data_IF_102823975077
#
_entry.id   IF_102823975077
#
_cell.length_a   1.000
_cell.length_b   1.000
_cell.length_c   1.000
_cell.angle_alpha   90.00
_cell.angle_beta   90.00
_cell.angle_gamma   90.00
#
_symmetry.space_group_name_H-M   'P 1'
#
loop_
_entity.id
_entity.type
_entity.pdbx_description
1 polymer ?
#
# COMPACT_ATOMS: atom_id res chain seq x y z
N UNK A 1 22.24 13.98 0.29
CA UNK A 1 21.16 13.73 -1.00
C UNK A 1 20.80 14.96 -1.53
N UNK A 2 21.23 14.94 -2.84
CA UNK A 2 21.43 16.84 -3.47
C UNK A 2 20.08 17.31 -3.72
N UNK A 3 19.68 18.79 -3.92
CA UNK A 3 18.76 19.09 -4.22
C UNK A 3 18.51 19.10 -5.85
N UNK A 4 19.15 18.44 -6.29
CA UNK A 4 18.30 18.11 -7.40
C UNK A 4 18.03 17.04 -7.60
N UNK A 5 18.61 16.14 -6.96
CA UNK A 5 17.73 14.73 -6.99
C UNK A 5 16.34 14.65 -6.32
N UNK A 6 16.22 15.18 -5.64
CA UNK A 6 14.45 15.71 -5.27
C UNK A 6 14.09 16.37 -5.99
N UNK A 7 14.41 17.03 -6.53
CA UNK A 7 13.68 17.91 -7.78
C UNK A 7 13.33 16.85 -9.04
N UNK A 8 14.61 16.18 -9.45
CA UNK A 8 14.02 15.45 -10.82
C UNK A 8 13.17 14.16 -10.10
N UNK A 9 13.16 13.69 -8.71
CA UNK A 9 12.49 12.55 -8.09
C UNK A 9 10.56 13.80 -8.62
N UNK A 10 10.42 14.54 -8.41
CA UNK A 10 9.37 15.29 -7.67
C UNK A 10 9.03 15.40 -9.65
N UNK A 11 9.88 15.81 -10.33
CA UNK A 11 9.61 16.07 -11.56
C UNK A 11 8.99 15.08 -12.12
N UNK A 12 9.80 13.84 -12.11
CA UNK A 12 9.51 12.08 -12.53
C UNK A 12 7.87 11.89 -11.93
N UNK A 13 7.92 11.69 -10.19
CA UNK A 13 6.88 11.61 -10.13
C UNK A 13 5.35 12.42 -10.83
N UNK A 14 5.64 13.63 -11.01
CA UNK A 14 4.48 14.34 -11.65
C UNK A 14 4.29 14.13 -13.30
N UNK A 15 5.01 13.36 -13.76
CA UNK A 15 4.85 13.18 -14.57
C UNK A 15 4.07 11.92 -15.34
N UNK A 16 4.60 11.06 -14.15
CA UNK A 16 4.40 9.60 -14.34
C UNK A 16 3.07 9.66 -14.18
N UNK A 17 3.09 10.15 -12.92
CA UNK A 17 1.26 10.76 -12.48
C UNK A 17 0.33 10.99 -13.21
N UNK A 18 0.44 11.99 -13.65
CA UNK A 18 -0.09 12.56 -15.69
C UNK A 18 -0.09 11.48 -16.29
N UNK A 19 1.15 10.73 -16.44
CA UNK A 19 0.50 9.82 -18.04
C UNK A 19 0.38 8.38 -17.36
N UNK A 20 0.39 8.13 -15.89
CA UNK A 20 -0.97 7.23 -15.47
C UNK A 20 -1.57 6.70 -15.18
N UNK A 21 -2.49 7.95 -16.17
CA UNK A 21 -4.00 8.27 -16.17
C UNK A 21 -4.42 7.80 -17.43
N UNK A 22 -6.05 7.09 -17.08
CA UNK A 22 -6.56 6.77 -18.86
C UNK A 22 -6.74 8.04 -19.63
N UNK A 23 -6.59 9.07 -19.40
CA UNK A 23 -6.43 10.24 -20.60
C UNK A 23 -5.02 10.03 -21.55
N UNK A 24 -4.09 9.45 -20.57
CA UNK A 24 -2.98 9.44 -21.61
C UNK A 24 -3.50 8.14 -23.09
N UNK A 25 -3.64 7.47 -22.60
CA UNK A 25 -4.04 5.95 -23.38
C UNK A 25 -4.77 6.85 -24.30
N UNK A 26 -6.28 7.65 -24.41
CA UNK A 26 -7.02 8.22 -25.13
C UNK A 26 -5.75 9.13 -25.98
N UNK A 27 -5.13 10.14 -25.53
CA UNK A 27 -4.34 10.87 -26.39
C UNK A 27 -3.68 10.40 -27.39
N UNK A 28 -3.17 9.43 -26.39
CA UNK A 28 -2.13 8.24 -27.92
C UNK A 28 -2.92 7.34 -28.70
N UNK A 29 -3.98 6.86 -28.44
CA UNK A 29 -4.81 6.57 -29.52
C UNK A 29 -5.45 7.71 -30.48
N UNK A 30 -5.49 9.17 -29.86
CA UNK A 30 -6.01 9.95 -30.83
C UNK A 30 -4.81 10.37 -32.24
N UNK A 31 -3.53 10.30 -31.28
CA UNK A 31 -2.06 10.77 -31.74
C UNK A 31 -2.13 9.80 -32.85
N UNK A 32 -2.23 8.40 -32.74
CA UNK A 32 -2.03 7.43 -33.67
C UNK A 32 -3.12 7.17 -34.77
N UNK A 33 -4.44 7.32 -34.26
CA UNK A 33 -5.40 7.57 -35.60
C UNK A 33 -4.82 8.77 -36.59
N UNK A 34 -4.28 10.16 -36.38
CA UNK A 34 -3.46 11.18 -37.00
C UNK A 34 -2.65 10.50 -38.23
N UNK A 35 -1.55 9.51 -37.97
CA UNK A 35 -1.02 8.39 -38.65
C UNK A 35 -1.75 7.38 -39.41
N UNK A 36 -3.16 7.13 -39.07
CA UNK A 36 -3.18 5.75 -39.67
C UNK A 36 -3.80 6.60 -41.33
N UNK A 37 -4.38 7.50 -41.68
CA UNK A 37 -4.47 7.70 -42.94
C UNK A 37 -3.06 7.64 -44.42
N UNK A 38 -1.85 8.14 -43.81
CA UNK A 38 -0.40 8.26 -43.90
C UNK A 38 -0.38 6.10 -44.24
N UNK A 39 -0.60 5.49 -43.38
CA UNK A 39 -0.09 3.94 -43.07
C UNK A 39 -1.75 3.71 -44.58
N UNK A 40 -2.66 3.92 -44.60
CA UNK A 40 -3.79 3.05 -46.03
C UNK A 40 -3.38 3.77 -47.07
N UNK A 41 -2.71 4.93 -47.07
CA UNK A 41 -2.55 5.93 -48.66
C UNK A 41 -0.88 5.19 -49.47
N UNK A 42 -0.28 4.46 -48.13
CA UNK A 42 0.65 3.68 -48.66
C UNK A 42 0.51 1.91 -49.73
N UNK A 43 -1.18 1.66 -49.47
CA UNK A 43 -2.16 0.86 -50.15
C UNK A 43 -1.28 -0.64 -49.63
N UNK A 44 -0.19 -1.13 -48.61
CA UNK A 44 0.18 -1.89 -48.58
C UNK A 44 -0.37 -2.71 -47.37
N UNK A 45 -1.15 -3.57 -47.35
CA UNK A 45 -1.26 -4.25 -46.21
C UNK A 45 -0.49 -4.88 -45.14
N UNK A 46 1.19 -5.49 -45.76
CA UNK A 46 2.09 -5.06 -44.48
C UNK A 46 2.17 -3.93 -44.25
N UNK A 47 2.00 -2.86 -44.65
CA UNK A 47 2.24 -1.34 -43.67
C UNK A 47 1.21 -0.86 -42.89
N UNK A 48 -0.02 -1.39 -43.18
CA UNK A 48 -1.08 -1.21 -42.26
C UNK A 48 -0.75 -2.23 -41.30
N UNK A 49 -0.71 -3.15 -41.16
CA UNK A 49 -0.57 -4.45 -39.47
C UNK A 49 0.60 -4.02 -39.41
N UNK A 50 1.50 -3.42 -40.25
CA UNK A 50 2.87 -3.24 -39.58
C UNK A 50 2.93 -1.74 -38.22
N UNK A 51 1.95 -0.80 -38.64
CA UNK A 51 1.20 0.27 -38.12
C UNK A 51 0.72 0.33 -36.88
N UNK A 52 -0.37 -0.57 -37.09
CA UNK A 52 -1.32 -1.15 -36.01
C UNK A 52 -0.03 -1.99 -35.02
N UNK A 53 0.12 -2.89 -35.43
CA UNK A 53 1.21 -3.60 -34.19
C UNK A 53 2.25 -2.56 -33.97
N UNK A 54 2.66 -2.05 -34.45
CA UNK A 54 4.06 -0.68 -33.54
C UNK A 54 3.21 0.40 -33.38
N UNK A 55 2.81 1.36 -33.96
CA UNK A 55 2.55 2.61 -33.76
C UNK A 55 1.76 2.65 -32.89
N UNK A 56 0.09 1.76 -33.25
CA UNK A 56 -1.05 2.06 -32.40
C UNK A 56 -0.76 1.38 -30.75
N UNK A 57 -0.52 0.01 -31.19
CA UNK A 57 -0.56 -1.20 -30.30
C UNK A 57 0.67 -0.80 -29.18
N UNK A 58 2.01 0.06 -29.67
CA UNK A 58 2.99 -0.05 -29.04
C UNK A 58 2.62 1.42 -27.73
N UNK A 59 2.33 2.63 -28.05
CA UNK A 59 2.16 3.46 -27.67
C UNK A 59 0.85 3.10 -26.57
N UNK A 60 0.02 3.08 -27.16
CA UNK A 60 -1.41 2.82 -26.12
C UNK A 60 -1.45 1.94 -25.33
N UNK A 61 -0.61 0.83 -25.72
CA UNK A 61 -0.19 -0.53 -24.39
C UNK A 61 0.57 -0.05 -23.66
N UNK A 62 1.89 0.81 -23.97
CA UNK A 62 2.79 1.48 -23.03
C UNK A 62 2.35 2.37 -21.56
N UNK A 63 0.92 3.36 -22.17
CA UNK A 63 0.27 3.55 -21.20
C UNK A 63 -0.70 3.51 -20.80
N UNK A 64 -1.30 2.07 -20.95
CA UNK A 64 -2.15 1.04 -20.46
C UNK A 64 -1.69 0.29 -18.98
N UNK A 65 -0.59 0.14 -19.74
CA UNK A 65 0.15 -0.82 -18.65
C UNK A 65 0.53 -0.16 -17.16
N UNK A 66 0.87 1.56 -17.33
CA UNK A 66 1.22 2.45 -16.87
C UNK A 66 0.04 2.39 -15.91
N UNK A 67 -1.12 2.62 -16.43
CA UNK A 67 -2.44 3.00 -15.51
C UNK A 67 -2.90 1.69 -14.51
N UNK A 68 -2.52 0.70 -15.28
CA UNK A 68 -2.45 -1.12 -14.75
C UNK A 68 -1.94 -0.66 -13.57
N UNK A 69 -0.36 -0.82 -13.60
CA UNK A 69 0.31 -0.26 -12.42
C UNK A 69 0.04 0.19 -11.31
N UNK A 70 -0.61 1.31 -11.74
CA UNK A 70 -0.83 2.39 -10.77
C UNK A 70 -2.49 2.04 -10.28
N UNK A 71 -3.11 1.34 -10.52
CA UNK A 71 -4.78 1.24 -10.23
C UNK A 71 -4.00 -0.10 -8.92
N UNK A 72 -3.19 -0.59 -9.53
CA UNK A 72 -2.57 -2.00 -8.49
C UNK A 72 -2.03 -1.35 -7.48
N UNK A 73 -1.32 -0.63 -7.40
CA UNK A 73 -0.15 -0.36 -6.08
C UNK A 73 -1.55 0.50 -5.27
N UNK A 74 -2.05 1.77 -5.82
CA UNK A 74 -3.25 2.38 -4.88
C UNK A 74 -4.27 1.44 -4.54
N UNK A 75 -4.41 -0.26 -4.75
CA UNK A 75 -5.37 -0.94 -4.20
C UNK A 75 -4.49 -1.62 -2.83
N UNK A 76 -2.85 -2.17 -3.27
CA UNK A 76 -1.93 -2.62 -2.58
C UNK A 76 -2.31 -1.39 -1.37
N UNK A 77 -1.51 -0.42 -1.33
CA UNK A 77 -1.41 0.75 -0.57
C UNK A 77 -2.36 1.00 0.52
N UNK A 78 -3.56 1.00 0.07
CA UNK A 78 -4.84 1.11 0.81
C UNK A 78 -5.21 -0.51 1.63
N UNK A 79 -4.97 -1.59 1.46
CA UNK A 79 -4.72 -2.97 2.04
C UNK A 79 -3.61 -2.64 3.47
N UNK A 80 -2.46 -2.03 2.62
CA UNK A 80 -1.21 -2.03 3.84
C UNK A 80 -1.78 -0.99 4.85
N UNK A 81 -2.63 0.16 4.59
CA UNK A 81 -2.83 1.16 5.72
C UNK A 81 -4.64 0.20 6.11
N UNK A 82 -5.05 -0.43 5.63
CA UNK A 82 -6.08 -1.19 6.99
C UNK A 82 -5.13 -2.09 7.69
N UNK A 83 -4.40 -3.19 6.74
CA UNK A 83 -3.69 -3.70 7.74
C UNK A 83 -3.10 -3.31 9.25
N UNK A 84 -2.33 -2.24 8.76
CA UNK A 84 -1.75 -1.58 9.79
C UNK A 84 -2.88 -0.99 10.49
N UNK A 85 -3.52 -0.47 10.25
CA UNK A 85 -4.90 0.15 11.72
C UNK A 85 -4.82 -0.66 12.31
N UNK A 86 -5.49 -2.33 11.46
CA UNK A 86 -6.01 -3.00 12.26
C UNK A 86 -5.09 -3.49 13.46
N UNK A 87 -3.44 -4.16 12.72
CA UNK A 87 -2.59 -4.31 13.63
C UNK A 87 -2.00 -3.25 15.01
N UNK A 88 -2.42 -2.35 14.93
CA UNK A 88 -2.39 -1.01 16.03
C UNK A 88 -3.42 -1.24 16.97
N UNK A 89 -5.30 -1.93 16.25
CA UNK A 89 -5.77 -1.96 17.19
C UNK A 89 -5.87 -2.88 18.25
N UNK A 90 -4.77 -3.96 17.16
CA UNK A 90 -4.92 -5.23 17.71
C UNK A 90 -3.48 -5.22 19.34
N UNK A 91 -2.61 -3.99 18.96
CA UNK A 91 -0.83 -3.74 19.56
C UNK A 91 -2.43 -3.01 20.71
N UNK A 92 -3.10 -2.60 20.69
CA UNK A 92 -3.62 -1.82 22.17
C UNK A 92 -4.27 -2.19 22.65
N UNK A 93 -5.30 -3.36 22.87
CA UNK A 93 -6.12 -4.29 22.75
C UNK A 93 -5.34 -5.31 23.62
N UNK A 94 -4.30 -5.49 23.11
CA UNK A 94 -3.33 -6.69 23.76
C UNK A 94 -2.29 -5.91 25.11
N UNK A 95 -2.28 -4.58 24.85
CA UNK A 95 -1.39 -3.38 25.87
C UNK A 95 -2.50 -3.77 26.88
N UNK A 96 -3.49 -3.21 26.82
CA UNK A 96 -4.89 -3.50 27.70
C UNK A 96 -4.64 -4.54 28.45
N UNK A 97 -4.84 -6.16 27.97
CA UNK A 97 -4.90 -6.87 28.41
C UNK A 97 -3.85 -7.69 29.33
N UNK A 98 -2.59 -7.29 29.08
CA UNK A 98 -1.43 -6.90 29.76
C UNK A 98 -1.36 -6.23 30.74
N UNK A 99 -1.82 -5.02 31.21
CA UNK A 99 -2.34 -4.08 32.06
C UNK A 99 -3.02 -4.32 32.59
N UNK A 100 -4.45 -4.99 32.84
CA UNK A 100 -5.14 -5.81 33.52
C UNK A 100 -4.49 -6.68 34.27
N UNK A 101 -3.79 -7.87 33.58
CA UNK A 101 -3.24 -8.91 33.82
C UNK A 101 -2.12 -8.96 35.20
N UNK A 102 -1.46 -7.63 34.73
CA UNK A 102 -0.45 -7.10 35.90
C UNK A 102 -1.25 -6.55 37.08
N UNK A 103 -2.33 -5.80 37.34
CA UNK A 103 -3.05 -5.26 38.29
C UNK A 103 -3.27 -6.50 38.67
N UNK A 104 -4.45 -7.29 38.23
CA UNK A 104 -4.33 -9.19 38.77
C UNK A 104 -3.88 -9.41 39.90
N UNK A 105 -2.42 -9.78 39.32
CA UNK A 105 -1.22 -10.46 39.35
C UNK A 105 -1.00 -9.59 40.78
N UNK A 106 -1.17 -7.94 41.03
CA UNK A 106 -0.71 -7.43 41.95
C UNK A 106 -1.78 -7.28 43.04
N UNK A 107 -2.81 -7.85 42.88
CA UNK A 107 -3.93 -8.08 43.78
C UNK A 107 -3.83 -9.53 44.71
N UNK A 108 -3.18 -10.75 43.91
CA UNK A 108 -2.87 -11.75 44.28
C UNK A 108 -1.96 -11.96 45.27
N UNK A 109 -1.19 -11.09 45.21
CA UNK A 109 0.25 -10.97 45.82
C UNK A 109 -0.03 -10.14 47.27
N UNK A 110 -0.92 -9.41 46.93
CA UNK A 110 -1.20 -8.87 48.52
C UNK A 110 -2.15 -9.82 49.15
N UNK A 111 -2.96 -10.58 48.23
CA UNK A 111 -3.76 -11.77 49.25
C UNK A 111 -2.87 -12.73 49.58
N UNK A 112 -2.13 -13.08 48.68
CA UNK A 112 -1.46 -14.20 49.08
C UNK A 112 -0.28 -13.59 50.33
N UNK A 113 0.09 -12.59 50.39
CA UNK A 113 1.07 -12.02 51.53
C UNK A 113 0.19 -11.74 53.16
N UNK A 114 -0.99 -11.69 52.64
CA UNK A 114 -2.09 -11.31 53.77
C UNK A 114 -2.40 -12.51 54.57
N UNK A 115 -2.64 -13.68 53.98
CA UNK A 115 -3.12 -15.55 54.05
C UNK A 115 -1.37 -15.70 54.99
N UNK A 116 -0.35 -15.00 54.41
CA UNK A 116 0.57 -15.58 54.87
C UNK A 116 0.96 -15.20 56.65
N UNK A 117 0.77 -13.67 56.59
CA UNK A 117 0.63 -13.17 58.13
C UNK A 117 -0.51 -13.89 58.81
N UNK A 118 -1.67 -14.05 58.47
CA UNK A 118 -2.70 -15.02 59.10
C UNK A 118 -1.73 -16.47 60.01
N UNK A 119 -1.53 -16.97 58.65
CA UNK A 119 -1.46 -18.45 59.10
C UNK A 119 -0.06 -18.17 59.89
N UNK A 120 0.99 -17.03 59.79
CA UNK A 120 1.69 -17.14 61.16
C UNK A 120 1.89 -16.38 62.37
N UNK A 121 0.71 -15.51 62.30
CA UNK A 121 -0.11 -15.28 63.45
C UNK A 121 -0.75 -16.16 64.47
N UNK A 122 -1.51 -17.58 63.68
CA UNK A 122 -2.20 -18.31 64.18
C UNK A 122 -1.30 -19.31 65.05
N UNK A 123 0.02 -19.42 64.28
CA UNK A 123 1.17 -20.48 64.57
C UNK A 123 1.39 -20.00 66.19
N UNK A 124 1.69 -18.76 66.36
CA UNK A 124 1.83 -17.78 66.87
C UNK A 124 1.21 -18.17 68.32
N UNK A 125 0.25 -18.66 68.07
CA UNK A 125 -1.51 -18.65 69.32
C UNK A 125 -1.46 -19.71 69.96
N UNK A 126 -0.77 -20.92 68.77
CA UNK A 126 -1.09 -22.04 69.24
C UNK A 126 0.05 -22.84 69.74
N UNK A 127 1.31 -22.23 69.82
CA UNK A 127 2.36 -22.02 70.58
C UNK A 127 1.91 -21.49 71.82
#
# INVERSE_FOLDING_TARGET
MSKVDSLNKFVAEKITAGVATMWCAYLFAIVALISLPSAIKSGDTLVIISWIAQTFLQLVLLSIIMVGQSVSSAKLEKTINETHEASLGEFELAKEARMLAQKELAELKVISSDIHKVIKNLEEKVK
#
